data_IF_251886254941
#
_entry.id   IF_251886254941
#
_cell.length_a   1.000
_cell.length_b   1.000
_cell.length_c   1.000
_cell.angle_alpha   90.00
_cell.angle_beta   90.00
_cell.angle_gamma   90.00
#
_symmetry.space_group_name_H-M   'P 1'
#
loop_
_entity.id
_entity.type
_entity.pdbx_description
1 polymer ?
#
# COMPACT_ATOMS: atom_id res chain seq x y z
N UNK A 1 9.47 0.07 -7.29
CA UNK A 1 9.65 -0.95 -7.82
C UNK A 1 10.51 -1.20 -8.69
N UNK A 2 9.72 -0.93 -10.35
CA UNK A 2 10.12 -1.51 -11.58
C UNK A 2 12.16 -1.16 -11.80
N UNK A 3 12.38 -0.09 -11.08
CA UNK A 3 13.78 0.69 -11.29
C UNK A 3 15.27 -0.24 -10.75
N UNK A 4 14.26 -0.72 -9.44
CA UNK A 4 15.55 -1.51 -8.82
C UNK A 4 15.43 -2.95 -9.03
N UNK A 5 14.51 -3.47 -9.47
CA UNK A 5 14.86 -4.92 -10.44
C UNK A 5 15.56 -4.65 -11.57
N UNK A 6 15.31 -3.60 -12.56
CA UNK A 6 16.28 -3.54 -13.87
C UNK A 6 17.71 -3.54 -13.44
N UNK A 7 17.90 -2.52 -12.46
CA UNK A 7 19.16 -2.23 -11.68
C UNK A 7 20.27 -3.45 -11.35
N UNK A 8 19.42 -4.91 -10.85
CA UNK A 8 19.32 -5.77 -10.58
C UNK A 8 19.97 -6.40 -11.34
N UNK A 9 19.31 -6.73 -12.91
CA UNK A 9 19.52 -7.38 -13.87
C UNK A 9 20.92 -6.94 -14.66
N UNK A 10 20.93 -5.58 -14.30
CA UNK A 10 22.16 -4.96 -15.22
C UNK A 10 23.83 -5.68 -14.49
N UNK A 11 23.18 -5.27 -13.13
CA UNK A 11 24.20 -5.87 -12.32
C UNK A 11 24.87 -7.22 -12.30
N UNK A 12 24.33 -8.04 -12.86
CA UNK A 12 24.88 -9.41 -13.49
C UNK A 12 25.62 -9.71 -14.77
N UNK A 13 25.82 -8.82 -15.85
CA UNK A 13 26.81 -8.99 -16.95
C UNK A 13 28.50 -8.45 -16.07
N UNK A 14 29.11 -9.74 -16.53
CA UNK A 14 30.66 -9.61 -16.19
C UNK A 14 31.52 -8.04 -16.98
N UNK A 15 30.74 -7.53 -17.77
CA UNK A 15 31.37 -6.13 -18.62
C UNK A 15 31.47 -5.24 -17.53
N UNK A 16 30.53 -5.27 -16.84
CA UNK A 16 30.17 -3.65 -16.33
C UNK A 16 31.59 -3.65 -14.91
N UNK A 17 32.35 -2.51 -14.60
CA UNK A 17 33.68 -2.28 -13.72
C UNK A 17 32.74 -2.87 -12.02
N UNK A 18 33.53 -3.73 -11.02
CA UNK A 18 33.23 -4.08 -10.04
C UNK A 18 32.65 -3.07 -8.68
N UNK A 19 32.91 -1.27 -9.35
CA UNK A 19 32.15 -0.60 -8.39
C UNK A 19 30.67 -0.49 -8.98
N UNK A 20 30.10 -1.25 -10.08
CA UNK A 20 28.54 -1.14 -10.16
C UNK A 20 27.86 -2.28 -9.14
N UNK A 21 28.71 -2.98 -8.95
CA UNK A 21 28.05 -3.80 -7.68
C UNK A 21 27.44 -3.35 -6.41
N UNK A 22 28.09 -2.43 -5.83
CA UNK A 22 28.05 -1.91 -5.14
C UNK A 22 27.13 -0.73 -4.77
N UNK A 23 26.78 -0.14 -6.69
CA UNK A 23 25.43 0.86 -6.41
C UNK A 23 24.43 -0.23 -6.63
N UNK A 24 24.23 -1.24 -7.17
CA UNK A 24 23.11 -2.28 -7.84
C UNK A 24 22.68 -2.98 -6.06
N UNK A 25 23.62 -3.04 -4.91
CA UNK A 25 23.08 -3.79 -4.01
C UNK A 25 23.03 -2.18 -3.54
N UNK A 26 23.06 -0.90 -3.33
CA UNK A 26 23.29 -0.07 -2.14
C UNK A 26 21.49 0.75 -2.63
N UNK A 27 21.24 0.09 -3.69
CA UNK A 27 20.01 1.01 -4.92
C UNK A 27 18.72 0.05 -4.27
N UNK A 28 19.15 -1.88 -4.16
CA UNK A 28 18.37 -2.41 -3.43
C UNK A 28 17.90 -2.38 -1.77
N UNK A 29 18.93 -1.95 -1.35
CA UNK A 29 18.53 -1.97 0.04
C UNK A 29 17.69 -0.75 0.14
N UNK A 30 18.68 0.43 -0.76
CA UNK A 30 17.56 2.15 -0.41
C UNK A 30 16.05 1.00 -0.88
N UNK A 31 15.63 0.48 -1.82
CA UNK A 31 13.90 0.22 -2.52
C UNK A 31 13.44 -0.34 -1.30
N UNK A 32 13.93 -1.50 -0.32
CA UNK A 32 13.63 -2.20 0.85
C UNK A 32 13.43 -1.05 1.76
N UNK A 33 14.43 -0.10 2.31
CA UNK A 33 14.18 0.96 3.25
C UNK A 33 12.97 1.64 2.99
N UNK A 34 12.90 2.05 2.01
CA UNK A 34 11.99 3.06 1.71
C UNK A 34 10.67 2.43 1.11
N UNK A 35 10.88 1.05 0.97
CA UNK A 35 9.43 0.46 0.80
C UNK A 35 8.52 0.20 2.30
N UNK A 36 9.78 0.01 2.98
CA UNK A 36 9.15 -0.75 4.56
C UNK A 36 8.74 0.61 5.29
N UNK A 37 9.36 2.10 4.64
CA UNK A 37 8.97 3.54 5.69
C UNK A 37 8.10 3.61 5.17
N UNK A 38 8.10 3.87 3.74
CA UNK A 38 6.72 4.68 2.82
C UNK A 38 5.40 3.62 2.76
N UNK A 39 5.95 2.11 3.28
CA UNK A 39 4.00 1.21 3.56
C UNK A 39 3.63 1.70 4.25
N UNK A 40 2.08 2.22 3.86
CA UNK A 40 0.69 2.44 4.46
C UNK A 40 0.66 1.60 5.66
N UNK A 41 1.02 2.17 6.72
CA UNK A 41 0.84 1.24 8.31
C UNK A 41 -0.86 0.49 8.01
N UNK A 42 -1.85 1.84 7.68
CA UNK A 42 -3.18 1.91 8.45
C UNK A 42 -3.80 2.10 6.91
N UNK A 43 -4.71 1.23 6.58
CA UNK A 43 -5.72 1.50 5.38
C UNK A 43 -7.46 1.61 5.77
N UNK A 44 -8.26 2.74 5.54
CA UNK A 44 -9.58 2.53 5.70
C UNK A 44 -10.42 1.91 4.17
N UNK A 45 -11.12 0.98 4.18
CA UNK A 45 -11.31 0.20 3.15
C UNK A 45 -13.00 -0.06 3.55
N UNK A 46 -13.81 0.14 2.18
CA UNK A 46 -15.36 0.01 2.06
C UNK A 46 -15.36 -1.37 1.54
N UNK A 47 -15.88 -2.31 2.46
CA UNK A 47 -16.57 -3.52 1.76
C UNK A 47 -18.08 -3.49 1.71
N UNK A 48 -18.25 -4.22 0.14
CA UNK A 48 -19.52 -4.21 -0.48
C UNK A 48 -19.51 -5.64 -0.34
N UNK A 49 -20.62 -5.98 -1.15
CA UNK A 49 -21.11 -7.56 -1.98
C UNK A 49 -22.08 -7.02 -3.18
N UNK A 50 -21.50 -8.08 -4.19
CA UNK A 50 -22.35 -7.78 -5.44
C UNK A 50 -23.51 -8.66 -5.12
N UNK A 51 -24.62 -8.25 -5.62
CA UNK A 51 -25.67 -9.36 -5.49
C UNK A 51 -25.56 -10.20 -7.30
N UNK A 52 -24.23 -10.15 -7.94
CA UNK A 52 -23.91 -10.90 -9.11
C UNK A 52 -22.93 -12.68 -8.38
N UNK A 53 -23.25 -12.41 -7.01
CA UNK A 53 -22.61 -13.74 -6.27
C UNK A 53 -21.17 -13.95 -6.51
N UNK A 54 -20.52 -13.01 -6.72
CA UNK A 54 -19.02 -12.48 -6.64
C UNK A 54 -18.47 -12.69 -5.73
N UNK A 55 -19.03 -13.09 -4.33
CA UNK A 55 -18.84 -12.48 -3.16
C UNK A 55 -18.50 -11.26 -2.25
N UNK A 56 -17.80 -11.15 -0.83
CA UNK A 56 -17.57 -9.85 -0.34
C UNK A 56 -16.44 -9.47 -1.16
N UNK A 57 -16.08 -7.86 -1.76
CA UNK A 57 -15.37 -7.05 -2.11
C UNK A 57 -14.84 -6.00 -1.27
N UNK A 58 -13.65 -5.87 -1.39
CA UNK A 58 -13.58 -4.65 -0.63
C UNK A 58 -12.46 -3.52 -1.56
N UNK A 59 -12.76 -2.15 -1.64
CA UNK A 59 -11.66 -0.95 -1.77
C UNK A 59 -11.08 -0.07 -1.03
N UNK A 60 -9.65 0.18 -1.46
CA UNK A 60 -9.17 1.44 -0.71
C UNK A 60 -9.67 2.32 -1.22
N UNK A 61 -10.28 2.75 0.00
CA UNK A 61 -10.43 5.01 0.00
C UNK A 61 -9.13 5.37 0.18
N UNK A 62 -8.78 5.22 1.36
CA UNK A 62 -7.52 5.99 2.01
C UNK A 62 -6.25 5.29 2.74
N UNK A 63 -5.20 5.51 2.70
CA UNK A 63 -3.82 5.07 3.22
C UNK A 63 -3.35 5.95 4.06
N UNK A 64 -2.85 5.72 5.35
CA UNK A 64 -1.95 5.87 5.98
C UNK A 64 -1.27 5.51 6.86
N UNK A 65 0.26 6.15 7.01
CA UNK A 65 1.11 5.54 8.17
C UNK A 65 1.09 5.75 9.48
N UNK A 66 0.51 7.19 10.04
CA UNK A 66 0.50 7.47 11.45
C UNK A 66 -0.61 6.70 12.12
N UNK A 67 -0.18 6.87 13.19
CA UNK A 67 -1.57 6.43 14.26
C UNK A 67 -2.79 7.38 14.51
N UNK A 68 -2.39 8.68 14.09
CA UNK A 68 -3.35 9.69 14.41
C UNK A 68 -4.37 9.78 13.20
N UNK A 69 -4.08 9.03 12.39
CA UNK A 69 -4.83 9.09 10.64
C UNK A 69 -5.78 7.79 11.46
N UNK A 70 -5.29 6.57 12.25
CA UNK A 70 -6.13 5.47 12.42
C UNK A 70 -7.38 6.23 13.50
N UNK A 71 -7.38 7.26 14.13
CA UNK A 71 -8.37 7.40 15.50
C UNK A 71 -9.77 8.43 14.01
N UNK A 72 -8.61 9.28 13.24
CA UNK A 72 -9.77 9.92 12.22
C UNK A 72 -10.81 8.98 11.16
N UNK A 73 -9.66 7.98 10.94
CA UNK A 73 -10.58 6.63 10.42
C UNK A 73 -11.67 5.80 11.00
N UNK A 74 -10.81 5.62 12.72
CA UNK A 74 -12.08 5.20 12.74
C UNK A 74 -13.37 6.04 13.30
N UNK A 75 -13.62 7.51 13.62
CA UNK A 75 -14.38 8.40 13.88
C UNK A 75 -15.30 8.22 12.34
N UNK A 76 -14.68 8.23 11.18
CA UNK A 76 -15.00 8.44 9.70
C UNK A 76 -16.06 7.24 9.60
N UNK A 77 -15.54 5.88 10.01
CA UNK A 77 -16.75 4.77 9.80
C UNK A 77 -17.56 5.18 10.98
N UNK A 78 -17.25 5.18 11.68
CA UNK A 78 -18.69 5.44 12.41
C UNK A 78 -19.98 6.36 12.29
N UNK A 79 -18.72 7.65 11.81
CA UNK A 79 -20.00 8.67 11.01
C UNK A 79 -21.10 7.82 9.75
N UNK A 80 -20.43 7.34 8.93
CA UNK A 80 -20.27 6.50 8.07
C UNK A 80 -21.39 5.88 8.19
N UNK A 81 -20.93 4.46 9.30
CA UNK A 81 -22.46 3.32 9.09
C UNK A 81 -23.56 4.17 10.18
N UNK A 82 -23.38 5.35 11.29
CA UNK A 82 -24.56 5.73 11.51
C UNK A 82 -25.35 6.47 10.21
N UNK A 83 -24.61 7.12 9.28
CA UNK A 83 -25.68 7.54 7.95
C UNK A 83 -26.09 6.01 7.19
N UNK A 84 -25.74 5.10 6.47
CA UNK A 84 -26.04 3.83 6.32
C UNK A 84 -27.52 3.41 6.97
N UNK A 85 -27.15 3.25 8.56
CA UNK A 85 -28.57 2.60 9.21
C UNK A 85 -29.72 3.80 9.28
N UNK A 86 -28.98 5.08 9.12
CA UNK A 86 -30.35 5.89 8.75
C UNK A 86 -30.89 5.86 7.61
N UNK A 87 -30.52 5.51 6.36
CA UNK A 87 -30.69 5.14 5.36
C UNK A 87 -31.45 3.56 5.10
N UNK A 88 -30.78 2.96 6.00
CA UNK A 88 -31.78 1.34 5.68
C UNK A 88 -33.26 1.58 6.73
N UNK A 89 -33.65 2.10 7.26
CA UNK A 89 -34.42 2.09 8.33
C UNK A 89 -35.34 3.12 7.76
N UNK A 90 -35.44 4.02 6.77
CA UNK A 90 -36.09 4.62 5.49
C UNK A 90 -37.03 3.99 4.84
#
# INVERSE_FOLDING_TARGET
MSIASSLLWLAWDTNYPNWYYWIALASVLMGIGFGVYFGAKYELRIEFALNDGTGLHWVPVAKCHNEQCLELFERQVAEVQAAITKYLIT
#
